data_IF_567689794904
#
_entry.id   IF_567689794904
#
_cell.length_a   1.000
_cell.length_b   1.000
_cell.length_c   1.000
_cell.angle_alpha   90.00
_cell.angle_beta   90.00
_cell.angle_gamma   90.00
#
_symmetry.space_group_name_H-M   'P 1'
#
loop_
_entity.id
_entity.type
_entity.pdbx_description
1 polymer ?
#
# COMPACT_ATOMS: atom_id res chain seq x y z
N UNK A 1 36.92 43.28 -41.78
CA UNK A 1 37.93 43.11 -40.44
C UNK A 1 37.08 43.07 -39.59
N UNK A 2 36.56 41.49 -39.31
CA UNK A 2 37.16 40.58 -38.47
C UNK A 2 37.29 40.98 -36.81
N UNK A 3 36.34 40.61 -36.20
CA UNK A 3 36.47 39.42 -34.93
C UNK A 3 35.10 39.66 -34.18
N UNK A 4 34.26 38.19 -34.41
CA UNK A 4 34.89 36.91 -33.90
C UNK A 4 34.93 37.81 -31.91
N UNK A 5 33.52 37.09 -31.92
CA UNK A 5 33.25 37.17 -29.78
C UNK A 5 31.99 35.89 -29.93
N UNK A 6 32.84 35.01 -30.03
CA UNK A 6 32.24 33.69 -29.59
C UNK A 6 32.08 34.00 -27.76
N UNK A 7 30.99 33.27 -26.73
CA UNK A 7 30.95 32.73 -25.93
C UNK A 7 29.19 32.24 -25.12
N UNK A 8 29.20 30.93 -24.68
CA UNK A 8 28.78 30.38 -24.12
C UNK A 8 26.97 30.82 -24.19
N UNK A 9 25.89 30.41 -24.50
CA UNK A 9 24.73 30.16 -24.58
C UNK A 9 24.44 28.81 -23.61
N UNK A 10 25.47 28.32 -22.49
CA UNK A 10 24.70 27.39 -21.32
C UNK A 10 23.33 27.97 -21.18
N UNK A 11 22.47 27.21 -22.01
CA UNK A 11 20.83 27.24 -21.70
C UNK A 11 21.27 25.95 -20.58
N UNK A 12 20.92 26.37 -19.51
CA UNK A 12 20.89 25.11 -18.22
C UNK A 12 19.36 24.82 -18.22
N UNK A 13 19.26 23.62 -19.26
CA UNK A 13 17.50 23.38 -19.37
C UNK A 13 17.47 22.35 -18.00
N UNK A 14 16.97 23.19 -16.86
CA UNK A 14 16.34 22.95 -16.05
C UNK A 14 15.16 22.30 -16.30
N UNK A 15 15.27 21.16 -16.51
CA UNK A 15 13.60 20.35 -16.75
C UNK A 15 13.60 20.20 -15.06
N UNK A 16 12.90 20.99 -14.31
CA UNK A 16 12.06 20.66 -13.34
C UNK A 16 11.35 19.32 -13.68
N UNK A 17 11.40 17.84 -13.37
CA UNK A 17 10.99 17.00 -13.37
C UNK A 17 9.68 17.53 -12.50
N UNK A 18 8.48 17.96 -13.18
CA UNK A 18 7.57 18.17 -12.68
C UNK A 18 6.52 16.55 -12.05
N UNK A 19 7.20 15.76 -11.47
CA UNK A 19 6.66 14.55 -10.82
C UNK A 19 4.98 14.89 -10.36
N UNK A 20 4.28 14.67 -11.32
CA UNK A 20 2.73 14.76 -11.01
C UNK A 20 2.39 13.70 -10.59
N UNK A 21 1.93 14.28 -9.16
CA UNK A 21 1.35 12.95 -8.34
C UNK A 21 0.20 12.83 -8.59
N UNK A 22 0.14 11.54 -8.64
CA UNK A 22 -1.68 10.81 -9.18
C UNK A 22 -2.22 9.84 -8.01
N UNK A 23 -3.16 10.49 -7.23
CA UNK A 23 -3.89 9.68 -6.51
C UNK A 23 -4.81 8.53 -7.33
N UNK A 24 -3.85 7.32 -6.69
CA UNK A 24 -4.86 5.90 -7.05
C UNK A 24 -5.97 5.30 -6.36
N UNK A 25 -7.40 4.97 -6.85
CA UNK A 25 -8.36 4.14 -6.40
C UNK A 25 -8.44 2.66 -5.77
N UNK A 26 -8.54 2.58 -5.05
CA UNK A 26 -8.07 1.11 -4.65
C UNK A 26 -9.45 0.72 -3.69
N UNK A 27 -9.69 -0.57 -3.19
CA UNK A 27 -10.79 -0.76 -2.27
C UNK A 27 -10.11 -1.37 -1.17
N UNK A 28 -10.68 -1.14 0.30
CA UNK A 28 -10.60 -1.72 1.42
C UNK A 28 -11.28 -3.30 1.37
N UNK A 29 -10.13 -4.42 1.28
CA UNK A 29 -11.15 -5.78 1.18
C UNK A 29 -11.54 -5.81 2.79
N UNK A 30 -12.48 -6.68 2.94
CA UNK A 30 -13.10 -7.07 3.93
C UNK A 30 -13.16 -8.30 4.51
N UNK A 31 -13.38 -9.20 5.73
CA UNK A 31 -14.26 -10.03 5.65
C UNK A 31 -12.48 -11.16 5.71
N UNK A 32 -11.91 -10.43 6.37
CA UNK A 32 -10.07 -11.49 5.84
C UNK A 32 -9.54 -11.81 7.44
N UNK A 33 -8.47 -12.75 7.53
CA UNK A 33 -7.65 -12.80 8.54
C UNK A 33 -6.39 -13.34 8.25
N UNK A 34 -5.54 -12.83 8.52
CA UNK A 34 -3.90 -12.68 8.76
C UNK A 34 -3.58 -14.57 9.31
N UNK A 35 -3.07 -15.09 8.21
CA UNK A 35 -2.69 -16.66 8.85
C UNK A 35 -1.82 -16.30 10.07
N UNK A 36 -2.46 -17.32 10.77
CA UNK A 36 -1.06 -17.58 12.27
C UNK A 36 0.25 -18.85 12.26
N UNK A 37 0.00 -19.46 10.60
CA UNK A 37 1.00 -19.89 10.26
C UNK A 37 1.95 -18.97 9.36
N UNK A 38 1.62 -17.71 9.14
CA UNK A 38 2.66 -17.19 7.87
C UNK A 38 3.81 -16.31 9.26
N UNK A 39 5.02 -15.88 8.76
CA UNK A 39 5.98 -15.31 8.98
C UNK A 39 6.00 -13.70 9.06
N UNK A 40 6.43 -12.96 9.98
CA UNK A 40 6.36 -11.51 9.77
C UNK A 40 7.61 -11.43 9.07
N UNK A 41 8.26 -10.35 8.54
CA UNK A 41 7.41 -9.56 7.89
C UNK A 41 6.47 -10.19 6.49
N UNK A 42 5.23 -9.77 6.27
CA UNK A 42 4.58 -10.02 5.06
C UNK A 42 5.39 -9.14 4.11
N UNK A 43 4.98 -9.45 2.99
CA UNK A 43 5.25 -9.02 1.53
C UNK A 43 3.86 -7.90 1.34
N UNK A 44 4.39 -6.61 1.52
CA UNK A 44 3.84 -5.63 1.24
C UNK A 44 2.70 -5.25 -0.12
N UNK A 45 3.12 -6.27 -0.84
CA UNK A 45 2.80 -6.51 -2.43
C UNK A 45 2.59 -7.69 -2.61
N UNK A 46 1.20 -8.00 -3.22
CA UNK A 46 0.96 -9.56 -3.41
C UNK A 46 0.56 -9.56 -4.61
N UNK A 47 0.97 -10.48 -5.86
CA UNK A 47 0.28 -10.49 -7.24
C UNK A 47 -0.42 -11.29 -7.73
N UNK A 48 -0.52 -12.29 -6.76
CA UNK A 48 -0.88 -13.68 -7.51
C UNK A 48 -1.83 -14.13 -5.75
N UNK A 49 -3.09 -15.08 -6.61
CA UNK A 49 -3.50 -15.96 -5.53
C UNK A 49 -3.20 -17.03 -4.57
N UNK A 50 -2.29 -17.53 -4.81
CA UNK A 50 -1.39 -18.39 -4.11
C UNK A 50 -0.72 -18.18 -2.71
N UNK A 51 0.35 -16.69 -3.39
CA UNK A 51 0.70 -16.50 -2.55
C UNK A 51 0.27 -15.57 -1.54
N UNK A 52 -0.79 -14.60 -1.51
CA UNK A 52 -2.32 -13.79 -1.25
C UNK A 52 -2.74 -14.96 0.13
N UNK A 53 -3.07 -16.41 -0.35
CA UNK A 53 -3.82 -17.15 0.58
C UNK A 53 -2.72 -17.84 1.63
N UNK A 54 -1.60 -17.99 1.15
CA UNK A 54 -0.56 -18.39 1.81
C UNK A 54 -0.74 -17.40 3.78
N UNK A 55 -0.76 -15.83 3.18
CA UNK A 55 -0.88 -14.72 4.48
C UNK A 55 -2.33 -14.68 5.19
N UNK A 56 -3.39 -14.54 4.18
CA UNK A 56 -4.55 -14.36 3.98
C UNK A 56 -5.66 -15.18 4.17
N UNK A 57 -6.12 -15.93 4.94
CA UNK A 57 -7.85 -16.41 4.77
C UNK A 57 -9.04 -15.99 4.93
N UNK A 58 -9.87 -16.02 4.42
CA UNK A 58 -11.25 -15.76 4.23
C UNK A 58 -12.16 -15.94 5.41
N UNK A 59 -12.17 -15.13 6.65
CA UNK A 59 -13.49 -14.79 6.81
C UNK A 59 -15.41 -14.26 7.06
N UNK A 60 -15.50 -15.23 6.42
CA UNK A 60 -17.06 -14.95 5.94
C UNK A 60 -18.07 -14.73 7.10
N UNK A 61 -18.49 -13.62 7.49
CA UNK A 61 -19.76 -13.63 8.64
C UNK A 61 -21.42 -13.56 8.31
N UNK A 62 -22.31 -14.47 8.84
CA UNK A 62 -23.87 -14.59 8.58
C UNK A 62 -23.95 -13.21 7.92
N UNK A 63 -24.53 -13.27 7.22
CA UNK A 63 -25.55 -12.01 6.68
C UNK A 63 -25.39 -11.10 5.60
N UNK A 64 -26.03 -10.15 4.88
CA UNK A 64 -25.71 -9.33 4.16
C UNK A 64 -24.26 -8.69 4.04
N UNK A 65 -23.77 -8.75 3.29
CA UNK A 65 -22.14 -8.25 3.64
C UNK A 65 -21.30 -9.06 4.06
N UNK A 66 -21.21 -10.05 4.23
CA UNK A 66 -20.33 -11.21 5.52
C UNK A 66 -19.59 -11.72 4.71
N UNK A 67 -19.85 -11.62 3.22
CA UNK A 67 -18.94 -12.45 2.12
C UNK A 67 -17.85 -11.72 2.15
N UNK A 68 -16.28 -12.47 2.17
CA UNK A 68 -14.97 -11.99 1.56
C UNK A 68 -14.92 -11.26 0.67
N UNK A 69 -14.62 -9.82 0.51
CA UNK A 69 -14.48 -9.46 -0.82
C UNK A 69 -13.39 -9.70 -1.76
N UNK A 70 -14.31 -10.26 -2.68
CA UNK A 70 -13.88 -10.99 -3.99
C UNK A 70 -13.11 -10.40 -4.53
N UNK A 71 -11.19 -11.08 -4.78
CA UNK A 71 -10.08 -10.42 -4.92
C UNK A 71 -10.35 -11.16 -6.92
N UNK A 72 -10.19 -10.49 -8.09
CA UNK A 72 -9.79 -11.08 -9.27
C UNK A 72 -8.39 -10.58 -9.26
N UNK A 73 -7.35 -11.55 -9.02
CA UNK A 73 -6.06 -11.76 -9.47
C UNK A 73 -5.85 -11.43 -10.85
N UNK A 74 -6.71 -11.59 -11.61
CA UNK A 74 -6.24 -11.17 -13.67
C UNK A 74 -6.29 -9.92 -13.27
N UNK A 75 -6.93 -9.50 -12.96
CA UNK A 75 -7.32 -8.05 -12.91
C UNK A 75 -6.82 -6.79 -11.63
N UNK A 76 -6.29 -7.37 -10.48
CA UNK A 76 -6.35 -6.46 -8.75
C UNK A 76 -5.19 -7.43 -9.15
N UNK A 77 -4.18 -6.52 -8.06
CA UNK A 77 -2.93 -7.19 -7.57
C UNK A 77 -3.57 -6.70 -5.79
N UNK A 78 -2.90 -7.10 -4.96
CA UNK A 78 -2.91 -6.43 -3.19
C UNK A 78 -1.64 -5.88 -3.06
N UNK A 79 -1.97 -4.52 -2.13
CA UNK A 79 -1.17 -4.15 -1.49
C UNK A 79 -1.93 -4.41 0.37
N UNK A 80 -0.84 -5.03 1.33
CA UNK A 80 -1.05 -5.39 2.55
C UNK A 80 -0.31 -4.70 3.32
N UNK A 81 -0.70 -4.21 4.50
CA UNK A 81 0.09 -3.84 5.66
C UNK A 81 -0.21 -4.95 7.00
N UNK A 82 0.36 -5.45 7.58
CA UNK A 82 0.25 -5.99 8.68
C UNK A 82 1.54 -5.67 9.65
N UNK A 83 1.00 -5.10 11.01
CA UNK A 83 1.92 -5.05 12.26
C UNK A 83 1.52 -5.86 12.91
N UNK A 84 2.82 -6.60 13.77
CA UNK A 84 3.39 -7.35 14.93
C UNK A 84 1.97 -7.62 15.58
N UNK A 85 2.10 -9.07 16.18
CA UNK A 85 0.97 -8.74 17.40
C UNK A 85 1.10 -8.17 18.31
N UNK A 86 -0.14 -7.87 19.12
CA UNK A 86 -0.39 -6.29 19.91
C UNK A 86 -1.60 -6.92 20.81
N UNK A 87 -1.30 -6.50 22.34
CA UNK A 87 -2.30 -6.84 22.98
C UNK A 87 -2.88 -5.09 23.33
N UNK A 88 -2.34 -3.96 22.60
CA UNK A 88 -3.02 -2.88 22.74
C UNK A 88 -3.93 -2.63 21.49
N UNK A 89 -4.73 -2.04 22.01
CA UNK A 89 -5.71 -1.77 21.00
C UNK A 89 -5.06 -0.79 19.69
N UNK A 90 -5.06 -1.57 18.17
CA UNK A 90 -4.67 -1.04 17.53
C UNK A 90 -5.27 -0.79 16.11
N UNK A 91 -5.50 0.34 15.94
CA UNK A 91 -6.47 0.75 14.53
C UNK A 91 -5.46 1.13 13.67
N UNK A 92 -5.38 0.31 12.50
CA UNK A 92 -4.38 0.71 11.38
C UNK A 92 -5.44 0.93 10.29
N UNK A 93 -5.02 2.18 9.45
CA UNK A 93 -5.79 2.98 8.54
C UNK A 93 -5.32 3.15 6.97
N UNK A 94 -5.96 3.11 6.43
CA UNK A 94 -4.94 3.24 5.09
C UNK A 94 -5.59 4.85 4.84
N UNK A 95 -4.69 5.74 4.41
CA UNK A 95 -5.04 7.12 4.11
C UNK A 95 -4.82 7.01 2.27
N UNK A 96 -3.88 7.15 2.28
CA UNK A 96 -4.20 7.18 0.50
C UNK A 96 -2.99 6.43 -0.21
N UNK A 97 -2.93 5.95 -1.41
CA UNK A 97 -1.92 5.29 -2.53
C UNK A 97 -1.73 6.38 -3.57
N UNK A 98 -0.99 7.46 -3.33
CA UNK A 98 -0.11 7.90 -4.65
C UNK A 98 1.07 7.40 -5.48
N UNK A 99 0.56 7.75 -6.97
CA UNK A 99 1.44 7.52 -7.94
C UNK A 99 2.59 8.47 -8.08
N UNK A 100 3.81 8.42 -7.94
CA UNK A 100 4.88 9.33 -7.84
C UNK A 100 6.38 8.34 -9.00
N UNK A 101 6.24 9.23 -9.97
CA UNK A 101 6.73 8.13 -11.10
C UNK A 101 7.00 6.74 -11.29
N UNK A 102 7.93 5.78 -10.82
CA UNK A 102 7.44 4.31 -10.38
C UNK A 102 6.96 3.90 -9.02
N UNK A 103 6.52 4.51 -8.49
CA UNK A 103 6.31 4.60 -7.34
C UNK A 103 4.99 5.03 -7.15
N UNK A 104 4.38 3.42 -6.01
CA UNK A 104 3.22 4.04 -5.76
C UNK A 104 3.52 3.83 -3.88
N UNK A 105 3.00 5.78 -3.47
CA UNK A 105 3.53 5.98 -1.69
C UNK A 105 2.05 5.35 -1.26
N UNK A 106 2.20 4.27 -0.23
CA UNK A 106 0.90 4.22 0.74
C UNK A 106 1.04 4.98 2.01
N UNK A 107 0.14 6.13 2.15
CA UNK A 107 0.14 6.61 3.47
C UNK A 107 -0.75 5.48 4.37
N UNK A 108 -0.13 5.35 5.33
CA UNK A 108 -1.42 4.74 6.51
C UNK A 108 -0.85 5.76 8.08
N UNK A 109 -1.72 5.72 8.77
CA UNK A 109 -1.66 5.55 10.41
C UNK A 109 -2.48 4.59 10.98
N UNK A 110 -1.48 4.37 12.15
CA UNK A 110 -1.45 3.99 13.03
C UNK A 110 -2.40 4.21 14.27
N UNK A 111 -3.50 3.92 15.39
CA UNK A 111 -3.73 4.61 16.19
C UNK A 111 -3.75 3.67 17.43
N UNK A 112 -3.20 3.88 18.51
CA UNK A 112 -3.05 2.96 19.81
C UNK A 112 -3.98 3.31 20.91
N UNK A 113 -4.47 2.72 21.64
CA UNK A 113 -5.28 2.64 22.99
C UNK A 113 -5.34 1.92 23.64
N UNK A 114 -5.72 1.70 24.63
CA UNK A 114 -5.70 0.86 25.77
C UNK A 114 -5.12 -0.14 25.65
N UNK A 115 -4.42 -0.99 26.80
CA UNK A 115 -3.93 -2.37 26.81
C UNK A 115 -5.33 -3.68 27.15
N UNK A 116 -5.39 -3.95 26.49
CA UNK A 116 -6.68 -5.15 26.16
C UNK A 116 -6.36 -6.53 27.01
N UNK A 117 -7.14 -7.53 27.14
CA UNK A 117 -6.72 -8.78 27.87
C UNK A 117 -6.20 -10.37 26.56
N UNK A 118 -6.38 -9.65 25.36
CA UNK A 118 -6.27 -10.10 23.86
C UNK A 118 -5.26 -9.75 23.30
N UNK A 119 -4.30 -10.60 22.42
CA UNK A 119 -3.99 -10.07 21.53
C UNK A 119 -4.58 -10.31 20.39
N UNK A 120 -4.01 -9.09 19.40
CA UNK A 120 -4.43 -8.77 18.13
C UNK A 120 -3.74 -8.83 16.86
N UNK A 121 -3.56 -9.15 15.47
CA UNK A 121 -2.71 -8.96 14.69
C UNK A 121 -3.59 -7.85 13.51
N UNK A 122 -3.11 -6.51 13.74
CA UNK A 122 -3.39 -5.66 13.15
C UNK A 122 -2.94 -5.61 11.64
N UNK A 123 -4.30 -5.78 10.80
CA UNK A 123 -3.83 -5.36 9.06
C UNK A 123 -4.73 -4.42 8.40
N UNK A 124 -4.26 -4.51 7.19
CA UNK A 124 -5.24 -3.94 5.80
C UNK A 124 -5.12 -4.08 4.64
N UNK A 125 -6.38 -4.51 3.84
CA UNK A 125 -5.09 -5.38 2.56
C UNK A 125 -6.21 -4.39 1.39
N UNK A 126 -5.37 -3.50 0.98
CA UNK A 126 -6.05 -2.86 -0.60
C UNK A 126 -6.42 -3.50 -1.74
N UNK A 127 -6.77 -3.73 -2.12
CA UNK A 127 -7.54 -3.88 -3.75
C UNK A 127 -6.94 -3.21 -4.99
N UNK A 128 -6.09 -3.69 -5.83
CA UNK A 128 -5.72 -2.08 -6.66
C UNK A 128 -5.47 -2.71 -7.90
N UNK A 129 -6.14 -1.95 -9.19
CA UNK A 129 -6.25 -2.32 -10.45
C UNK A 129 -4.89 -2.72 -11.12
N UNK A 130 -4.55 -3.75 -11.50
CA UNK A 130 -3.53 -4.74 -12.23
C UNK A 130 -2.66 -3.61 -13.37
N UNK A 131 -3.29 -2.42 -14.12
CA UNK A 131 -2.42 -1.57 -14.67
C UNK A 131 -1.40 -1.21 -13.90
N UNK A 132 -1.10 -1.07 -12.32
CA UNK A 132 0.08 -0.30 -11.69
C UNK A 132 0.97 -1.29 -10.83
N UNK A 133 0.62 -2.99 -11.97
CA UNK A 133 1.33 -3.91 -10.72
C UNK A 133 2.99 -4.03 -11.29
N UNK A 134 3.31 -2.85 -12.21
CA UNK A 134 4.89 -2.64 -12.28
C UNK A 134 5.18 -1.40 -11.54
N UNK A 135 4.64 -0.99 -10.95
CA UNK A 135 4.93 0.10 -9.89
C UNK A 135 5.61 -0.79 -8.34
N UNK A 136 7.00 -0.58 -8.36
CA UNK A 136 7.32 -0.37 -6.83
C UNK A 136 6.40 0.29 -5.87
N UNK A 137 6.47 -0.19 -4.78
CA UNK A 137 5.41 0.30 -3.49
C UNK A 137 6.21 0.57 -2.22
N UNK A 138 5.90 1.80 -1.79
CA UNK A 138 6.67 2.11 -0.48
C UNK A 138 5.92 2.26 0.41
N UNK A 139 6.13 2.53 1.59
CA UNK A 139 5.09 2.96 2.37
C UNK A 139 5.51 3.77 3.63
N UNK A 140 4.70 4.41 3.66
CA UNK A 140 4.87 5.83 4.93
C UNK A 140 3.86 5.93 5.83
N UNK A 141 4.22 5.72 7.11
CA UNK A 141 3.37 6.26 8.22
C UNK A 141 3.17 7.33 9.10
N UNK A 142 1.81 8.20 8.77
CA UNK A 142 1.71 9.41 8.87
C UNK A 142 1.07 9.78 10.38
N UNK A 143 1.37 8.30 11.41
CA UNK A 143 1.52 8.63 12.85
C UNK A 143 1.72 9.69 13.09
N UNK A 144 1.07 10.91 14.01
CA UNK A 144 1.81 11.26 15.06
C UNK A 144 2.93 10.81 16.54
N UNK A 145 3.75 10.50 16.33
CA UNK A 145 4.59 10.25 17.53
C UNK A 145 3.97 10.94 18.87
#
# INVERSE_FOLDING_TARGET
MKKLIMLLWTACLLWGCTCSQKTIQYNVAKNYFFSNNASLPAPLKVTNEHEFNHYFGMAAVMGKGGEPTKIDFKKQFVIAKVLPETNISTDIQPLSLVQKGNTLLLNYKVIRGKKQSYYTQPFFILVVNRKYIDKEVIENNASKE
#
